data_IF_953305779282
#
_entry.id   IF_953305779282
#
_cell.length_a   1.000
_cell.length_b   1.000
_cell.length_c   1.000
_cell.angle_alpha   90.00
_cell.angle_beta   90.00
_cell.angle_gamma   90.00
#
_symmetry.space_group_name_H-M   'P 1'
#
loop_
_entity.id
_entity.type
_entity.pdbx_description
1 polymer ?
#
# COMPACT_ATOMS: atom_id res chain seq x y z
N UNK A 1 -65.19 62.99 20.86
CA UNK A 1 -65.08 62.47 19.31
C UNK A 1 -65.53 60.97 19.44
N UNK A 2 -65.76 60.98 18.52
CA UNK A 2 -66.79 59.74 18.07
C UNK A 2 -65.68 58.33 17.89
N UNK A 3 -65.69 57.02 18.10
CA UNK A 3 -66.98 55.89 18.05
C UNK A 3 -66.32 54.67 16.38
N UNK A 4 -65.92 53.94 17.09
CA UNK A 4 -66.40 52.37 16.09
C UNK A 4 -65.11 51.68 17.13
N UNK A 5 -66.22 50.43 17.77
CA UNK A 5 -67.05 48.88 17.43
C UNK A 5 -65.77 47.71 17.08
N UNK A 6 -66.25 47.04 17.89
CA UNK A 6 -66.80 45.80 17.99
C UNK A 6 -65.76 44.73 17.28
N UNK A 7 -65.43 43.64 17.90
CA UNK A 7 -64.64 42.57 17.53
C UNK A 7 -66.18 41.09 17.46
N UNK A 8 -66.16 40.52 16.20
CA UNK A 8 -66.67 39.10 16.28
C UNK A 8 -66.16 37.81 15.85
N UNK A 9 -65.90 36.77 16.14
CA UNK A 9 -64.90 35.78 16.51
C UNK A 9 -65.05 35.01 14.98
N UNK A 10 -64.12 33.91 15.02
CA UNK A 10 -64.58 32.34 15.65
C UNK A 10 -63.36 31.89 15.99
N UNK A 11 -63.98 30.49 16.87
CA UNK A 11 -63.43 29.65 17.33
C UNK A 11 -62.54 28.42 16.37
N UNK A 12 -61.32 28.57 16.31
CA UNK A 12 -61.02 27.39 15.06
C UNK A 12 -60.30 26.02 16.42
N UNK A 13 -60.76 25.16 16.60
CA UNK A 13 -60.89 23.82 16.26
C UNK A 13 -59.20 23.21 16.97
N UNK A 14 -57.84 23.52 17.10
CA UNK A 14 -56.82 23.04 17.84
C UNK A 14 -56.66 22.64 18.89
N UNK A 15 -57.59 22.93 19.85
CA UNK A 15 -57.62 22.47 21.18
C UNK A 15 -57.93 20.73 21.17
N UNK A 16 -58.02 19.88 20.53
CA UNK A 16 -58.89 18.59 20.41
C UNK A 16 -57.48 17.91 20.06
N UNK A 17 -56.14 18.52 19.09
CA UNK A 17 -55.20 17.86 18.78
C UNK A 17 -53.81 17.49 19.73
N UNK A 18 -53.94 18.60 20.95
CA UNK A 18 -52.84 19.04 21.84
C UNK A 18 -52.90 17.39 23.08
N UNK A 19 -54.24 16.90 23.32
CA UNK A 19 -54.35 15.98 24.33
C UNK A 19 -54.72 14.36 23.97
N UNK A 20 -53.93 13.83 23.00
CA UNK A 20 -54.02 12.49 22.46
C UNK A 20 -52.43 11.88 22.79
N UNK A 21 -52.83 10.67 23.89
CA UNK A 21 -51.59 9.63 23.88
C UNK A 21 -50.32 9.39 23.04
N UNK A 22 -49.07 9.19 23.37
CA UNK A 22 -47.78 8.83 22.02
C UNK A 22 -49.06 7.50 21.88
N UNK A 23 -49.03 7.62 20.41
CA UNK A 23 -49.12 6.14 19.73
C UNK A 23 -47.94 5.96 18.98
N UNK A 24 -47.32 4.57 18.91
CA UNK A 24 -46.43 4.20 18.67
C UNK A 24 -46.70 4.29 17.30
N UNK A 25 -45.03 4.55 16.53
CA UNK A 25 -44.62 4.81 15.45
C UNK A 25 -44.84 3.80 14.64
N UNK A 26 -45.41 3.60 13.55
CA UNK A 26 -45.25 2.72 12.40
C UNK A 26 -44.07 2.36 12.02
N UNK A 27 -43.92 1.24 11.93
CA UNK A 27 -42.10 0.16 11.56
C UNK A 27 -41.93 0.95 10.97
N UNK A 28 -40.60 1.66 10.57
CA UNK A 28 -39.71 1.75 9.75
C UNK A 28 -39.02 0.96 8.91
N UNK A 29 -39.37 0.52 7.79
CA UNK A 29 -38.69 -0.94 7.35
C UNK A 29 -37.33 -0.91 7.35
N UNK A 30 -36.45 -2.11 7.66
CA UNK A 30 -35.07 -2.04 7.96
C UNK A 30 -34.06 -1.86 6.81
N UNK A 31 -33.41 -1.46 6.68
CA UNK A 31 -32.14 -1.45 5.78
C UNK A 31 -32.11 -2.72 5.07
N UNK A 32 -31.97 -3.09 3.66
CA UNK A 32 -31.91 -4.11 3.12
C UNK A 32 -30.04 -4.51 3.94
N UNK A 33 -30.20 -6.07 4.25
CA UNK A 33 -28.63 -6.77 4.73
C UNK A 33 -27.26 -6.00 4.08
N UNK A 34 -26.04 -6.04 4.53
CA UNK A 34 -24.96 -5.66 4.03
C UNK A 34 -25.33 -6.73 2.88
N UNK A 35 -24.40 -7.17 1.80
CA UNK A 35 -24.02 -7.87 1.22
C UNK A 35 -22.54 -8.69 2.11
N UNK A 36 -23.29 -10.24 1.53
CA UNK A 36 -22.24 -10.93 2.27
C UNK A 36 -21.09 -11.03 2.15
N UNK A 37 -20.39 -10.93 3.13
CA UNK A 37 -18.81 -11.53 2.01
C UNK A 37 -18.36 -12.44 2.26
N UNK A 38 -18.41 -12.92 0.50
CA UNK A 38 -17.92 -14.43 0.14
C UNK A 38 -16.27 -14.25 0.28
N UNK A 39 -16.25 -14.81 1.64
CA UNK A 39 -14.85 -14.74 2.35
C UNK A 39 -14.48 -15.98 1.35
N UNK A 40 -13.49 -15.39 0.38
CA UNK A 40 -12.55 -16.33 -0.24
C UNK A 40 -12.26 -18.17 -0.28
N UNK A 41 -13.62 -18.32 -1.05
CA UNK A 41 -13.87 -19.78 -0.66
C UNK A 41 -13.58 -19.94 -2.90
N UNK A 42 -13.68 -18.96 -2.99
CA UNK A 42 -13.75 -19.22 -5.12
C UNK A 42 -12.51 -19.57 -5.56
N UNK A 43 -10.81 -19.54 -5.05
CA UNK A 43 -10.00 -19.64 -5.46
C UNK A 43 -9.59 -21.54 -4.70
N UNK A 44 -10.08 -21.76 -3.54
CA UNK A 44 -10.13 -23.22 -3.18
C UNK A 44 -11.09 -24.12 -4.19
N UNK A 45 -12.08 -23.90 -4.26
CA UNK A 45 -12.98 -24.80 -4.49
C UNK A 45 -12.73 -25.04 -6.54
N UNK A 46 -11.97 -24.52 -7.12
CA UNK A 46 -11.54 -24.85 -8.50
C UNK A 46 -10.90 -26.04 -8.78
N UNK A 47 -10.06 -26.48 -7.99
CA UNK A 47 -9.09 -27.75 -8.22
C UNK A 47 -9.73 -28.84 -7.98
N UNK A 48 -10.57 -29.25 -6.96
CA UNK A 48 -10.81 -30.31 -6.41
C UNK A 48 -12.01 -31.30 -6.89
N UNK A 49 -13.06 -31.03 -7.70
CA UNK A 49 -14.19 -31.70 -7.91
C UNK A 49 -15.18 -31.37 -9.35
N UNK A 50 -14.35 -31.24 -10.50
CA UNK A 50 -15.12 -31.65 -11.46
C UNK A 50 -16.39 -30.94 -11.95
N UNK A 51 -17.30 -29.96 -11.45
CA UNK A 51 -17.88 -29.58 -11.85
C UNK A 51 -19.49 -30.14 -11.43
N UNK A 52 -20.04 -30.80 -10.41
CA UNK A 52 -20.78 -31.33 -9.18
C UNK A 52 -21.02 -30.63 -8.53
N UNK A 53 -22.59 -29.90 -7.62
CA UNK A 53 -22.93 -29.08 -6.66
C UNK A 53 -23.20 -30.12 -5.71
N UNK A 54 -22.92 -30.02 -4.40
CA UNK A 54 -23.28 -30.58 -3.70
C UNK A 54 -24.80 -30.68 -3.17
N UNK A 55 -24.76 -31.39 -2.23
CA UNK A 55 -27.00 -31.12 -2.02
C UNK A 55 -26.71 -30.49 -0.85
N UNK A 56 -28.00 -29.56 -0.59
CA UNK A 56 -27.84 -28.86 0.44
C UNK A 56 -28.17 -29.03 2.07
N UNK A 57 -27.54 -29.18 2.94
CA UNK A 57 -27.50 -29.53 4.52
C UNK A 57 -28.92 -28.76 5.66
N UNK A 58 -29.47 -29.55 6.28
CA UNK A 58 -30.35 -28.38 6.82
C UNK A 58 -29.89 -27.29 7.68
N UNK A 59 -30.80 -26.42 7.88
CA UNK A 59 -30.36 -25.67 8.47
C UNK A 59 -29.99 -25.45 9.86
N UNK A 60 -28.89 -25.19 10.22
CA UNK A 60 -28.35 -24.53 11.74
C UNK A 60 -29.06 -23.83 12.93
N UNK A 61 -29.41 -24.68 14.25
CA UNK A 61 -29.66 -23.99 15.37
C UNK A 61 -29.23 -22.61 16.07
N UNK A 62 -29.97 -21.81 16.17
CA UNK A 62 -29.67 -20.65 16.72
C UNK A 62 -28.58 -20.80 17.68
N UNK A 63 -27.13 -20.09 17.15
CA UNK A 63 -26.52 -20.17 17.95
C UNK A 63 -27.02 -19.24 19.42
N UNK A 64 -26.33 -20.19 20.17
CA UNK A 64 -26.04 -19.77 22.09
C UNK A 64 -25.52 -18.30 22.13
N UNK A 65 -26.11 -17.40 22.77
CA UNK A 65 -25.67 -16.29 23.31
C UNK A 65 -24.37 -15.94 23.57
N UNK A 66 -23.78 -15.76 22.41
CA UNK A 66 -21.88 -15.56 22.75
C UNK A 66 -22.18 -14.01 23.98
N UNK A 67 -20.66 -14.53 25.08
CA UNK A 67 -20.48 -13.18 25.42
C UNK A 67 -19.89 -12.56 24.50
N UNK A 68 -21.18 -10.83 24.64
CA UNK A 68 -20.62 -9.43 24.52
C UNK A 68 -19.31 -9.19 24.79
N UNK A 69 -18.57 -9.28 23.46
CA UNK A 69 -17.25 -8.75 23.39
C UNK A 69 -17.32 -7.16 24.37
N UNK A 70 -16.82 -7.32 25.74
CA UNK A 70 -17.26 -6.19 26.54
C UNK A 70 -16.01 -5.02 25.35
N UNK A 71 -16.39 -3.73 25.45
CA UNK A 71 -15.52 -2.70 24.86
C UNK A 71 -14.06 -2.40 25.38
N UNK A 72 -12.87 -2.38 24.95
CA UNK A 72 -12.06 -2.42 25.22
C UNK A 72 -11.66 -1.37 26.27
N UNK A 73 -12.53 -0.26 26.53
CA UNK A 73 -12.64 0.82 27.71
C UNK A 73 -12.94 -0.17 28.88
N UNK A 74 -13.95 -0.88 28.94
CA UNK A 74 -14.17 -1.49 30.19
C UNK A 74 -13.37 -2.39 30.75
N UNK A 75 -12.79 -3.18 29.90
CA UNK A 75 -11.51 -3.94 30.55
C UNK A 75 -10.25 -2.96 31.04
N UNK A 76 -9.97 -2.21 30.10
CA UNK A 76 -8.83 -1.36 31.14
C UNK A 76 -9.68 -0.93 32.06
N UNK A 77 -10.79 -0.09 31.93
CA UNK A 77 -10.92 0.46 33.83
C UNK A 77 -11.29 -0.80 34.52
N UNK A 78 -11.65 -1.99 34.28
CA UNK A 78 -11.05 -3.00 35.30
C UNK A 78 -9.87 -3.08 35.62
N UNK A 79 -9.18 -3.21 34.65
CA UNK A 79 -7.73 -3.60 35.08
C UNK A 79 -6.92 -2.32 36.06
N UNK A 80 -7.23 -1.60 35.67
CA UNK A 80 -7.10 -0.36 36.53
C UNK A 80 -7.76 -0.08 37.48
N UNK A 81 -8.73 -0.42 38.05
CA UNK A 81 -9.10 -1.05 39.51
C UNK A 81 -8.89 -1.94 40.12
N UNK A 82 -8.62 -3.38 39.62
CA UNK A 82 -7.44 -3.98 40.11
C UNK A 82 -6.22 -3.89 40.33
N UNK A 83 -5.35 -3.13 39.57
CA UNK A 83 -3.91 -2.37 39.77
C UNK A 83 -4.46 -1.83 41.21
N UNK A 84 -5.22 -0.52 41.19
CA UNK A 84 -5.43 0.03 42.62
C UNK A 84 -5.91 -0.84 43.80
N UNK A 85 -6.42 -1.94 43.58
CA UNK A 85 -6.88 -2.78 44.49
C UNK A 85 -5.34 -3.52 45.04
N UNK A 86 -5.17 -3.84 43.94
CA UNK A 86 -3.60 -4.46 44.84
C UNK A 86 -2.75 -3.33 45.05
N UNK A 87 -2.39 -1.86 44.55
CA UNK A 87 -1.58 -1.71 44.92
C UNK A 87 -1.64 -1.35 46.73
N UNK A 88 -3.08 -0.74 46.69
CA UNK A 88 -3.66 -0.67 48.05
C UNK A 88 -3.54 -1.84 49.15
N UNK A 89 -3.74 -3.04 48.54
CA UNK A 89 -3.22 -4.11 49.50
C UNK A 89 -2.00 -4.13 49.32
N UNK A 90 -0.97 -3.99 48.75
CA UNK A 90 0.57 -4.00 48.90
C UNK A 90 1.02 -2.90 50.32
N UNK A 91 0.25 -1.66 50.16
CA UNK A 91 0.57 -0.46 51.20
C UNK A 91 0.13 -1.19 52.03
N UNK A 92 -0.61 -2.04 52.48
CA UNK A 92 -0.89 -2.46 53.65
C UNK A 92 -0.62 -3.49 54.59
N UNK A 93 0.46 -3.74 53.67
CA UNK A 93 1.75 -4.92 54.21
C UNK A 93 2.63 -4.68 54.26
N UNK A 94 3.33 -4.20 55.60
CA UNK A 94 4.67 -3.41 56.12
C UNK A 94 5.81 -4.00 55.73
N UNK A 95 6.49 -3.74 54.42
CA UNK A 95 8.02 -4.80 54.10
C UNK A 95 8.52 -4.67 55.44
N UNK A 96 9.06 -6.07 55.24
CA UNK A 96 10.44 -6.50 56.03
C UNK A 96 11.60 -5.61 55.40
N UNK A 97 12.32 -4.89 56.30
CA UNK A 97 13.37 -3.74 55.79
C UNK A 97 14.49 -4.72 55.05
N UNK A 98 14.90 -6.00 54.58
CA UNK A 98 15.43 -6.18 53.98
C UNK A 98 16.42 -5.07 53.02
N UNK A 99 17.01 -3.82 53.13
CA UNK A 99 17.05 -3.28 52.14
C UNK A 99 18.89 -3.05 51.59
N UNK A 100 18.95 -3.44 50.64
CA UNK A 100 20.05 -3.72 49.80
C UNK A 100 20.63 -2.39 49.79
N UNK A 101 21.99 -1.93 49.74
CA UNK A 101 22.78 -0.97 49.91
C UNK A 101 22.45 -0.01 48.48
N UNK A 102 22.35 -0.79 47.41
CA UNK A 102 21.70 0.02 46.23
C UNK A 102 20.03 0.86 46.77
N UNK A 103 19.50 0.19 47.42
CA UNK A 103 17.86 0.35 47.78
C UNK A 103 18.44 1.65 48.63
N UNK A 104 19.55 1.66 49.55
CA UNK A 104 19.09 3.05 50.24
C UNK A 104 19.65 4.13 49.64
N UNK A 105 20.35 3.96 48.59
CA UNK A 105 20.95 4.76 47.66
C UNK A 105 19.83 5.19 46.81
N UNK A 106 19.04 4.16 46.40
CA UNK A 106 18.06 4.80 45.91
C UNK A 106 16.52 6.10 46.44
N UNK A 107 16.55 5.05 47.21
CA UNK A 107 15.64 5.94 48.64
C UNK A 107 16.44 7.30 48.72
N UNK A 108 17.15 7.14 49.23
CA UNK A 108 18.30 8.72 49.92
C UNK A 108 17.98 9.54 48.27
N UNK A 109 18.20 8.79 47.13
CA UNK A 109 17.97 10.07 46.19
C UNK A 109 16.54 10.61 45.82
N UNK A 110 15.89 9.60 46.24
CA UNK A 110 13.47 9.96 46.41
C UNK A 110 13.33 11.15 47.27
N UNK A 111 14.05 10.51 48.53
CA UNK A 111 14.23 11.31 49.50
C UNK A 111 14.66 13.07 49.72
N UNK A 112 15.30 13.02 48.67
CA UNK A 112 15.83 14.41 48.43
C UNK A 112 15.08 15.19 47.09
N UNK A 113 14.73 14.27 45.91
CA UNK A 113 13.85 14.45 44.72
C UNK A 113 15.08 14.36 43.80
N UNK A 114 16.13 13.76 43.67
CA UNK A 114 16.60 13.98 42.79
C UNK A 114 16.49 12.36 42.05
N UNK A 115 15.92 12.69 41.27
CA UNK A 115 15.26 11.36 40.12
C UNK A 115 16.71 10.64 39.33
N UNK A 116 17.57 11.72 38.67
CA UNK A 116 18.81 11.52 37.81
C UNK A 116 19.40 10.63 38.74
N UNK A 117 19.62 10.93 39.54
CA UNK A 117 20.92 10.05 40.97
C UNK A 117 20.10 9.01 40.72
N UNK A 118 18.98 8.85 41.30
CA UNK A 118 18.02 7.61 41.49
C UNK A 118 17.75 6.78 40.39
N UNK A 119 17.78 6.86 38.85
CA UNK A 119 17.87 6.08 38.09
C UNK A 119 19.57 6.05 37.55
N UNK A 120 20.18 6.44 37.89
CA UNK A 120 22.18 6.18 37.51
C UNK A 120 21.95 4.81 38.20
N UNK A 121 21.51 5.21 39.77
CA UNK A 121 21.90 3.80 40.70
C UNK A 121 20.83 3.00 40.71
N UNK A 122 19.90 2.60 39.81
CA UNK A 122 19.04 1.61 39.55
C UNK A 122 20.04 0.93 38.49
N UNK A 123 20.62 1.82 37.10
CA UNK A 123 21.16 1.57 36.05
C UNK A 123 22.58 0.64 36.76
N UNK A 124 23.12 1.11 37.43
CA UNK A 124 24.50 0.74 37.91
C UNK A 124 24.14 -0.97 38.50
N UNK A 125 23.42 -0.76 39.34
CA UNK A 125 22.95 -1.90 40.12
C UNK A 125 21.96 -2.95 38.99
N UNK A 126 21.96 -2.98 37.76
CA UNK A 126 21.19 -3.46 36.58
C UNK A 126 19.74 -3.47 36.69
N UNK A 127 19.01 -2.93 37.53
CA UNK A 127 17.80 -2.83 37.73
C UNK A 127 16.73 -1.60 36.76
N UNK A 128 17.12 -2.22 35.45
CA UNK A 128 16.71 -1.42 34.64
C UNK A 128 14.90 -0.90 34.48
N UNK A 129 14.57 -2.11 34.90
CA UNK A 129 12.83 -1.96 35.04
C UNK A 129 12.61 -0.69 36.12
N UNK A 130 12.99 -0.33 37.03
CA UNK A 130 13.13 0.45 38.04
C UNK A 130 13.43 1.91 37.67
N UNK A 131 14.66 1.56 37.10
CA UNK A 131 14.91 2.94 36.57
C UNK A 131 14.06 3.60 35.41
N UNK A 132 12.97 2.79 34.40
CA UNK A 132 12.56 3.00 33.14
C UNK A 132 11.39 4.01 34.24
N UNK A 133 10.55 3.05 35.47
CA UNK A 133 9.65 3.94 35.65
C UNK A 133 10.27 4.95 36.44
N UNK A 134 11.08 4.99 37.72
CA UNK A 134 11.61 5.98 38.22
C UNK A 134 11.89 7.25 37.22
N UNK A 135 12.27 6.74 35.73
CA UNK A 135 12.67 8.31 34.87
C UNK A 135 11.18 9.07 34.32
N UNK A 136 10.28 7.83 33.91
CA UNK A 136 9.00 8.30 33.77
C UNK A 136 8.21 9.21 35.15
N UNK A 137 8.54 9.31 35.92
CA UNK A 137 7.99 9.90 36.89
C UNK A 137 8.72 11.49 37.16
N UNK A 138 10.07 11.37 36.94
CA UNK A 138 11.35 12.31 36.82
C UNK A 138 10.95 13.00 35.68
N UNK A 139 10.24 13.08 34.71
CA UNK A 139 10.12 13.98 33.54
C UNK A 139 10.55 13.32 32.10
N UNK A 140 9.94 13.82 30.73
CA UNK A 140 10.43 13.13 29.41
C UNK A 140 11.81 13.44 28.89
N UNK A 141 12.76 14.11 29.33
CA UNK A 141 13.31 14.53 29.21
C UNK A 141 14.75 13.14 30.09
N UNK A 142 14.41 12.83 30.98
CA UNK A 142 14.79 11.35 31.89
C UNK A 142 14.59 10.54 31.60
N UNK A 143 13.16 10.40 30.99
CA UNK A 143 12.64 8.88 30.49
C UNK A 143 13.62 8.84 28.76
N UNK A 144 13.72 10.00 27.84
CA UNK A 144 14.23 9.38 26.72
C UNK A 144 15.78 9.14 26.92
N UNK A 145 16.42 9.58 27.67
CA UNK A 145 17.86 9.74 28.03
C UNK A 145 17.77 7.86 28.76
N UNK A 146 17.54 7.95 29.23
CA UNK A 146 17.34 6.64 30.08
C UNK A 146 16.73 5.26 28.72
N UNK A 147 15.76 5.54 28.19
CA UNK A 147 15.20 4.53 27.22
C UNK A 147 16.30 4.67 26.47
N UNK A 148 17.23 5.46 25.75
CA UNK A 148 18.12 5.31 25.09
C UNK A 148 19.21 4.39 25.56
N UNK A 149 19.67 5.04 26.75
CA UNK A 149 20.45 4.47 27.73
C UNK A 149 20.55 2.65 27.32
N UNK A 150 19.09 2.30 27.97
CA UNK A 150 18.99 0.63 27.99
C UNK A 150 18.90 0.31 26.71
N UNK A 151 18.15 0.89 25.74
CA UNK A 151 18.12 0.49 23.66
C UNK A 151 19.74 0.21 23.59
N UNK A 152 20.89 0.84 23.99
CA UNK A 152 21.98 0.66 23.62
C UNK A 152 22.81 -0.20 24.38
N UNK A 153 22.38 -0.79 25.69
CA UNK A 153 23.11 -1.79 26.59
C UNK A 153 22.34 -2.74 26.08
N UNK A 154 20.98 -2.80 25.42
CA UNK A 154 20.72 -3.86 24.97
C UNK A 154 21.00 -4.16 23.42
N UNK A 155 21.96 -3.28 22.47
CA UNK A 155 21.78 -2.99 21.26
C UNK A 155 22.30 -4.74 20.61
N UNK A 156 22.66 -5.29 21.15
CA UNK A 156 23.24 -6.95 20.83
C UNK A 156 22.26 -7.88 20.24
N UNK A 157 20.80 -7.63 20.98
CA UNK A 157 19.74 -8.65 20.66
C UNK A 157 19.04 -7.79 19.20
N UNK A 158 18.44 -8.62 18.68
CA UNK A 158 18.02 -8.38 16.99
C UNK A 158 16.59 -7.38 16.86
N UNK A 159 15.81 -7.71 18.00
CA UNK A 159 14.50 -7.03 18.36
C UNK A 159 14.84 -6.08 18.87
N UNK A 160 15.50 -5.47 20.14
CA UNK A 160 16.29 -4.06 19.84
C UNK A 160 16.91 -2.96 19.12
N UNK A 161 17.27 -4.05 18.13
CA UNK A 161 17.80 -3.02 17.13
C UNK A 161 16.85 -2.62 16.29
N UNK A 162 15.78 -3.18 16.31
CA UNK A 162 14.16 -2.56 15.33
C UNK A 162 13.87 -1.42 16.43
N UNK A 163 13.62 -1.59 17.78
CA UNK A 163 13.19 -0.88 18.83
C UNK A 163 13.70 0.21 18.85
N UNK A 164 14.96 0.52 18.77
CA UNK A 164 15.79 1.20 18.60
C UNK A 164 15.74 2.48 17.29
N UNK A 165 15.70 1.42 16.00
CA UNK A 165 15.19 2.55 14.99
C UNK A 165 13.35 2.71 14.86
N UNK A 166 12.67 2.45 15.17
CA UNK A 166 11.23 2.96 15.90
C UNK A 166 11.43 4.12 17.23
N UNK A 167 12.33 3.66 17.92
CA UNK A 167 12.14 5.03 18.69
C UNK A 167 12.80 6.22 18.27
N UNK A 168 14.21 6.13 17.66
CA UNK A 168 14.78 7.15 16.69
C UNK A 168 14.39 7.61 15.79
N UNK A 169 13.71 7.21 15.33
CA UNK A 169 13.03 7.38 13.88
C UNK A 169 14.49 7.21 12.64
N UNK A 170 14.97 6.07 12.93
CA UNK A 170 16.17 5.59 11.74
C UNK A 170 15.95 4.42 11.72
N UNK A 171 15.07 4.24 10.34
CA UNK A 171 14.64 3.53 9.52
C UNK A 171 15.44 3.19 8.72
N UNK A 172 16.13 4.42 8.15
CA UNK A 172 17.33 4.38 6.95
C UNK A 172 18.75 3.37 7.54
N UNK A 173 19.00 3.80 8.89
CA UNK A 173 20.51 2.70 9.54
C UNK A 173 19.57 1.35 9.72
N UNK A 174 18.68 1.03 9.80
CA UNK A 174 17.83 -0.39 10.32
C UNK A 174 18.11 -0.94 8.71
N UNK A 175 17.63 -0.28 7.68
CA UNK A 175 17.65 -0.85 6.42
C UNK A 175 18.94 -1.25 5.84
N UNK A 176 20.01 -0.28 6.36
CA UNK A 176 21.15 -0.75 5.85
C UNK A 176 21.79 -1.58 6.93
N UNK A 177 21.68 -1.65 8.36
CA UNK A 177 22.50 -2.48 9.21
C UNK A 177 21.78 -4.23 9.11
N UNK A 178 21.29 -4.53 8.91
CA UNK A 178 19.75 -5.43 8.80
C UNK A 178 20.28 -6.54 7.85
N UNK A 179 20.59 -8.07 8.76
CA UNK A 179 20.91 -9.11 7.86
C UNK A 179 20.24 -9.07 5.98
N UNK A 180 20.43 -9.17 5.04
CA UNK A 180 19.41 -9.58 3.73
C UNK A 180 19.13 -10.96 3.74
N UNK A 181 19.28 -11.85 4.65
CA UNK A 181 18.60 -13.00 4.52
C UNK A 181 17.09 -12.95 5.40
N UNK A 182 16.91 -11.76 6.25
CA UNK A 182 15.28 -11.85 6.58
C UNK A 182 15.03 -9.96 5.79
N UNK A 183 15.05 -9.97 5.17
CA UNK A 183 14.63 -8.91 3.54
C UNK A 183 13.15 -8.75 4.20
N UNK A 184 12.38 -10.41 3.97
CA UNK A 184 10.82 -10.15 4.46
C UNK A 184 10.08 -9.72 5.26
N UNK A 185 11.20 -9.97 6.52
CA UNK A 185 10.60 -8.93 7.83
C UNK A 185 11.10 -7.70 7.81
N UNK A 186 12.28 -7.62 6.98
CA UNK A 186 12.56 -5.81 6.87
C UNK A 186 11.24 -5.18 6.58
N UNK A 187 10.83 -5.49 5.44
CA UNK A 187 10.03 -4.86 4.32
C UNK A 187 8.65 -4.90 5.17
N UNK A 188 8.07 -5.63 6.12
CA UNK A 188 7.30 -5.92 6.90
C UNK A 188 7.39 -4.69 8.03
N UNK A 189 8.72 -4.74 9.04
CA UNK A 189 8.53 -3.34 9.62
C UNK A 189 8.70 -2.17 8.89
N UNK A 190 9.12 -1.64 7.60
CA UNK A 190 8.65 -0.53 6.74
C UNK A 190 7.27 -0.60 6.48
N UNK A 191 6.67 -1.12 6.13
CA UNK A 191 4.88 -1.02 6.35
C UNK A 191 3.72 -1.10 7.47
N UNK A 192 4.97 -1.21 8.69
CA UNK A 192 4.51 -1.06 9.95
C UNK A 192 4.72 0.85 10.89
N UNK A 193 5.76 0.29 10.34
CA UNK A 193 6.24 1.82 10.91
C UNK A 193 6.75 3.19 9.88
N UNK A 194 7.12 2.58 8.84
CA UNK A 194 7.68 4.06 7.91
C UNK A 194 6.44 4.63 7.79
N UNK A 195 6.50 5.80 7.33
CA UNK A 195 5.52 6.97 6.91
C UNK A 195 5.27 6.95 5.03
N UNK A 196 4.01 7.48 4.95
CA UNK A 196 3.90 6.77 3.57
C UNK A 196 5.02 7.87 2.35
N UNK A 197 5.53 8.70 2.79
CA UNK A 197 5.91 9.70 2.06
C UNK A 197 7.40 9.04 1.97
N UNK A 198 8.24 8.43 3.05
CA UNK A 198 9.44 8.07 2.93
C UNK A 198 9.43 6.33 3.00
N UNK A 199 8.07 5.74 2.63
CA UNK A 199 8.35 4.37 2.44
C UNK A 199 8.73 3.90 1.04
N UNK A 200 8.49 4.96 -0.24
CA UNK A 200 8.89 4.48 -1.72
C UNK A 200 10.69 4.56 -1.61
N UNK A 201 11.15 5.37 -0.89
CA UNK A 201 12.49 5.79 -0.94
C UNK A 201 13.09 4.48 0.22
N UNK A 202 12.67 4.24 1.39
CA UNK A 202 13.56 3.63 2.21
C UNK A 202 12.90 1.62 1.23
N UNK A 203 12.05 1.71 1.04
CA UNK A 203 11.76 0.44 0.13
C UNK A 203 12.99 0.09 -1.28
N UNK A 204 13.14 1.20 -1.64
CA UNK A 204 13.97 1.39 -2.97
C UNK A 204 15.76 0.96 -2.61
N UNK A 205 15.96 1.73 -1.50
CA UNK A 205 17.71 1.61 -0.66
C UNK A 205 17.30 0.06 -0.07
N UNK A 206 16.65 -0.72 0.45
CA UNK A 206 16.19 -2.43 0.33
C UNK A 206 16.44 -3.19 -1.06
N UNK A 207 15.76 -2.31 -1.92
CA UNK A 207 15.96 -3.12 -3.00
C UNK A 207 17.34 -3.24 -3.96
N UNK A 208 18.10 -1.66 -3.37
CA UNK A 208 19.30 -1.81 -4.51
C UNK A 208 20.23 -2.53 -3.59
N UNK A 209 20.13 -2.58 -2.24
CA UNK A 209 20.96 -3.59 -1.64
C UNK A 209 20.66 -4.95 -2.06
N UNK A 210 19.57 -5.58 -2.03
CA UNK A 210 19.53 -6.98 -2.56
C UNK A 210 20.17 -7.07 -3.89
N UNK A 211 19.51 -6.37 -4.75
CA UNK A 211 20.01 -6.21 -6.11
C UNK A 211 21.31 -5.93 -6.31
N UNK A 212 22.21 -6.02 -5.26
CA UNK A 212 23.78 -5.83 -5.40
C UNK A 212 24.17 -7.07 -4.34
N UNK A 213 23.44 -7.68 -3.77
CA UNK A 213 23.69 -9.27 -3.51
C UNK A 213 23.17 -9.94 -4.40
N UNK A 214 23.19 -9.69 -5.33
CA UNK A 214 22.31 -10.64 -6.64
C UNK A 214 20.86 -11.33 -5.83
N UNK A 215 20.44 -11.24 -5.45
CA UNK A 215 18.96 -11.33 -5.28
C UNK A 215 18.39 -10.98 -6.40
N UNK A 216 17.56 -10.62 -7.47
CA UNK A 216 16.88 -10.20 -8.15
C UNK A 216 15.53 -10.15 -8.02
N UNK A 217 15.13 -11.89 -7.31
CA UNK A 217 13.84 -11.61 -7.36
C UNK A 217 13.07 -10.82 -5.94
N UNK A 218 14.12 -11.06 -4.94
CA UNK A 218 13.68 -9.62 -3.65
C UNK A 218 13.84 -8.77 -3.94
N UNK A 219 15.28 -7.95 -4.70
CA UNK A 219 14.63 -6.67 -5.27
C UNK A 219 13.82 -6.27 -6.35
N UNK A 220 12.90 -7.00 -7.23
CA UNK A 220 12.06 -6.72 -7.59
C UNK A 220 11.21 -6.79 -6.85
N UNK A 221 10.66 -7.43 -6.13
CA UNK A 221 9.45 -7.70 -5.45
C UNK A 221 9.45 -6.14 -4.49
N UNK A 222 10.20 -5.98 -4.06
CA UNK A 222 11.01 -4.62 -2.56
C UNK A 222 10.64 -3.27 -3.88
N UNK A 223 10.74 -3.05 -5.27
CA UNK A 223 10.48 -2.08 -6.30
C UNK A 223 9.33 -2.14 -6.41
N UNK A 224 8.59 -2.95 -6.38
CA UNK A 224 7.22 -3.19 -6.97
C UNK A 224 6.26 -2.68 -5.96
N UNK A 225 6.77 -3.06 -4.63
CA UNK A 225 5.74 -2.69 -3.49
C UNK A 225 6.29 -0.62 -3.35
N UNK A 226 7.51 -0.92 -3.69
CA UNK A 226 8.09 0.79 -3.53
C UNK A 226 7.29 1.65 -4.31
N UNK A 227 6.68 1.38 -5.30
CA UNK A 227 5.75 1.78 -6.55
C UNK A 227 7.02 2.57 -7.49
N UNK A 228 8.34 2.33 -7.40
CA UNK A 228 9.07 2.35 -8.53
C UNK A 228 9.08 1.97 -9.72
N UNK A 229 8.54 2.50 -10.71
CA UNK A 229 8.22 2.42 -11.77
C UNK A 229 9.70 1.97 -12.84
N UNK A 230 10.72 2.81 -12.33
CA UNK A 230 11.65 3.35 -13.04
C UNK A 230 12.69 2.08 -13.32
N UNK A 231 13.20 2.13 -11.59
CA UNK A 231 14.13 1.22 -10.70
C UNK A 231 13.42 -0.34 -11.08
N UNK A 232 12.47 -0.54 -11.27
CA UNK A 232 11.52 -2.30 -11.56
C UNK A 232 11.95 -2.31 -12.77
N UNK A 233 11.43 -1.49 -14.04
CA UNK A 233 11.86 -1.72 -15.42
C UNK A 233 13.50 -1.68 -15.16
N UNK A 234 14.31 -0.73 -14.73
CA UNK A 234 15.78 -1.26 -14.83
C UNK A 234 16.11 -2.56 -14.68
N UNK A 235 15.27 -3.43 -13.72
CA UNK A 235 15.84 -4.91 -12.43
C UNK A 235 15.53 -5.95 -13.82
N UNK A 236 14.39 -5.32 -14.53
CA UNK A 236 13.81 -6.57 -15.38
C UNK A 236 14.32 -6.34 -16.36
N UNK A 237 14.71 -5.47 -17.21
CA UNK A 237 15.35 -5.09 -18.14
C UNK A 237 16.90 -5.77 -17.87
N UNK A 238 17.64 -5.67 -16.63
CA UNK A 238 18.88 -6.61 -16.40
C UNK A 238 18.71 -7.68 -16.04
N UNK A 239 17.93 -8.15 -16.05
CA UNK A 239 17.32 -9.79 -15.71
C UNK A 239 17.30 -10.40 -16.90
N UNK A 240 17.21 -9.83 -18.10
CA UNK A 240 17.12 -10.05 -19.59
C UNK A 240 18.64 -10.72 -19.45
N UNK A 241 18.53 -11.75 -21.12
CA UNK A 241 19.88 -12.35 -20.82
C UNK A 241 21.00 -11.45 -22.12
N UNK A 242 22.24 -11.04 -21.92
CA UNK A 242 22.32 -10.19 -22.12
C UNK A 242 23.02 -10.98 -23.80
N UNK A 243 22.37 -9.51 -24.94
CA UNK A 243 22.54 -10.11 -26.52
C UNK A 243 21.09 -8.72 -27.01
N UNK A 244 21.18 -9.86 -28.21
CA UNK A 244 19.80 -9.98 -29.00
C UNK A 244 18.54 -10.23 -27.51
N UNK A 245 18.30 -9.36 -27.48
CA UNK A 245 16.61 -9.10 -26.55
C UNK A 245 15.72 -9.83 -27.35
N UNK A 246 15.27 -10.84 -27.10
CA UNK A 246 14.06 -11.63 -27.57
C UNK A 246 12.66 -10.03 -27.80
N UNK A 247 12.30 -10.60 -28.77
CA UNK A 247 10.65 -9.21 -29.20
C UNK A 247 9.73 -9.13 -27.83
N UNK A 248 9.91 -10.96 -27.74
CA UNK A 248 8.46 -11.46 -26.66
C UNK A 248 9.30 -11.11 -25.51
N UNK A 249 10.72 -11.29 -24.94
CA UNK A 249 10.89 -10.84 -23.37
C UNK A 249 10.65 -9.35 -23.34
N UNK A 250 11.03 -8.57 -24.36
CA UNK A 250 10.81 -6.77 -24.40
C UNK A 250 9.10 -6.76 -24.09
N UNK A 251 8.27 -7.24 -24.88
CA UNK A 251 6.84 -7.38 -24.37
C UNK A 251 6.73 -7.49 -22.86
N UNK A 252 6.92 -8.75 -22.26
CA UNK A 252 6.14 -9.10 -20.99
C UNK A 252 6.90 -7.90 -20.03
N UNK A 253 8.66 -7.30 -20.44
CA UNK A 253 8.78 -6.19 -19.38
C UNK A 253 7.85 -5.31 -19.66
N UNK A 254 7.48 -4.61 -20.63
CA UNK A 254 6.64 -3.50 -20.77
C UNK A 254 4.69 -4.08 -20.29
N UNK A 255 4.79 -4.86 -20.52
CA UNK A 255 3.41 -5.56 -19.92
C UNK A 255 3.32 -4.96 -18.43
N UNK A 256 4.46 -5.50 -17.56
CA UNK A 256 4.76 -6.05 -16.27
C UNK A 256 4.79 -3.89 -16.02
N UNK A 257 5.52 -3.33 -16.89
CA UNK A 257 5.39 -1.57 -16.34
C UNK A 257 4.71 -1.19 -16.18
N UNK A 258 3.26 -1.51 -17.69
CA UNK A 258 2.29 -1.07 -17.74
C UNK A 258 0.91 -0.94 -16.97
N UNK A 259 1.33 -2.37 -16.45
CA UNK A 259 0.64 -2.82 -14.99
C UNK A 259 0.86 -2.02 -14.10
N UNK A 260 2.45 -2.08 -13.56
CA UNK A 260 2.88 -1.36 -12.33
C UNK A 260 2.01 -0.01 -12.30
N UNK A 261 2.47 0.60 -13.57
CA UNK A 261 2.32 2.39 -13.65
C UNK A 261 0.68 2.67 -13.36
N UNK A 262 -0.04 2.05 -13.79
CA UNK A 262 -1.69 1.87 -14.00
C UNK A 262 -1.86 1.39 -12.16
N UNK A 263 -1.08 0.49 -11.58
CA UNK A 263 -1.21 0.30 -9.99
C UNK A 263 -0.86 1.19 -9.31
N UNK A 264 0.46 1.92 -9.54
CA UNK A 264 0.81 2.59 -8.80
C UNK A 264 0.17 4.16 -9.02
N UNK A 265 -0.63 4.45 -9.69
CA UNK A 265 -1.36 5.60 -10.26
C UNK A 265 -0.38 6.71 -11.18
N UNK A 266 1.00 6.69 -11.05
CA UNK A 266 2.06 6.93 -11.45
C UNK A 266 1.56 7.92 -13.13
N UNK A 267 2.04 8.78 -13.77
CA UNK A 267 1.57 9.71 -14.83
C UNK A 267 2.97 9.31 -15.96
N UNK A 268 3.92 9.41 -15.02
CA UNK A 268 5.11 9.65 -15.98
C UNK A 268 6.55 8.96 -15.10
N UNK A 269 6.76 8.22 -16.47
CA UNK A 269 8.00 7.30 -15.66
C UNK A 269 9.00 7.62 -16.85
N UNK A 270 10.39 7.63 -17.05
CA UNK A 270 11.15 7.56 -18.11
C UNK A 270 11.32 6.65 -18.72
N UNK A 271 11.59 5.61 -17.26
CA UNK A 271 12.28 3.78 -18.29
C UNK A 271 11.27 3.21 -19.13
N UNK A 272 9.62 3.69 -18.67
CA UNK A 272 8.86 2.74 -19.12
C UNK A 272 8.65 3.77 -20.93
N UNK A 273 8.44 5.51 -20.73
CA UNK A 273 8.81 5.84 -22.04
C UNK A 273 9.98 5.24 -22.90
N UNK A 274 10.99 4.85 -22.55
CA UNK A 274 11.85 4.41 -23.49
C UNK A 274 11.94 2.70 -23.89
N UNK A 275 11.30 2.07 -22.47
CA UNK A 275 11.17 0.53 -23.16
C UNK A 275 9.89 1.18 -24.24
N UNK A 276 8.57 1.75 -23.92
CA UNK A 276 8.04 1.83 -25.05
C UNK A 276 7.84 2.48 -26.39
N UNK A 277 9.11 3.32 -26.58
CA UNK A 277 9.68 3.30 -27.75
C UNK A 277 10.43 2.42 -28.13
N UNK A 278 11.34 1.38 -27.90
CA UNK A 278 12.37 0.78 -27.91
C UNK A 278 11.13 -0.43 -28.57
N UNK A 279 10.24 -0.66 -27.43
CA UNK A 279 9.05 -1.68 -28.04
C UNK A 279 8.35 -1.30 -29.15
N UNK A 280 7.80 -0.39 -29.71
CA UNK A 280 7.17 0.20 -30.68
C UNK A 280 8.14 0.49 -32.42
N UNK A 281 9.33 0.59 -31.80
CA UNK A 281 10.41 0.49 -33.05
C UNK A 281 10.67 -0.72 -33.37
N UNK A 282 10.73 -1.60 -32.74
CA UNK A 282 10.51 -2.78 -32.70
C UNK A 282 9.08 -3.39 -33.57
N UNK A 283 7.88 -3.31 -33.65
CA UNK A 283 6.37 -3.62 -34.30
C UNK A 283 6.79 -2.43 -34.95
N UNK A 284 7.15 -1.60 -35.50
CA UNK A 284 7.25 -0.80 -36.65
C UNK A 284 8.19 -1.20 -37.52
N UNK A 285 9.56 -2.28 -37.05
CA UNK A 285 10.02 -2.40 -38.09
C UNK A 285 9.08 -4.00 -38.51
N UNK A 286 8.34 -4.69 -37.90
CA UNK A 286 7.71 -5.60 -38.46
C UNK A 286 6.42 -5.36 -39.19
N UNK A 287 6.31 -3.96 -39.28
CA UNK A 287 5.04 -3.43 -39.77
C UNK A 287 3.30 -4.04 -39.46
N UNK A 288 4.03 -3.98 -37.88
CA UNK A 288 2.77 -3.80 -37.20
C UNK A 288 2.47 -2.12 -36.58
N UNK A 289 2.24 -1.17 -37.47
CA UNK A 289 2.35 0.15 -37.10
C UNK A 289 1.07 0.62 -36.06
N UNK A 290 -0.48 -0.28 -36.50
CA UNK A 290 -1.43 0.23 -35.71
C UNK A 290 -1.14 -0.17 -34.05
N UNK A 291 -0.59 -1.11 -34.42
CA UNK A 291 -0.48 -1.83 -32.63
C UNK A 291 0.75 -0.90 -31.85
N UNK A 292 2.17 -0.54 -32.64
CA UNK A 292 2.79 0.39 -32.26
C UNK A 292 2.01 1.94 -31.55
N UNK A 293 1.06 2.04 -32.17
CA UNK A 293 0.58 3.21 -31.73
C UNK A 293 -0.33 3.17 -30.90
N UNK A 294 -1.49 1.79 -30.55
CA UNK A 294 -1.64 1.77 -29.48
C UNK A 294 -0.81 1.60 -27.98
N UNK A 295 0.35 0.76 -28.47
CA UNK A 295 1.47 0.98 -27.15
C UNK A 295 1.61 2.07 -26.43
N UNK A 296 2.01 3.02 -27.48
CA UNK A 296 2.42 4.64 -27.17
C UNK A 296 1.34 5.26 -26.53
N UNK A 297 0.19 4.86 -27.28
CA UNK A 297 -0.89 5.50 -26.65
C UNK A 297 -1.42 4.81 -24.74
N UNK A 298 -0.81 4.03 -24.38
CA UNK A 298 -1.09 2.99 -23.14
C UNK A 298 0.13 3.71 -22.07
N UNK A 299 1.30 4.89 -22.74
CA UNK A 299 2.05 5.37 -21.44
C UNK A 299 1.52 7.04 -21.92
N UNK A 300 1.02 6.65 -20.19
CA UNK A 300 0.72 8.26 -19.83
C UNK A 300 2.21 9.67 -20.32
N UNK A 301 1.53 10.45 -20.36
CA UNK A 301 3.30 11.58 -20.72
C UNK A 301 4.40 10.77 -21.19
N UNK A 302 4.63 10.15 -22.30
CA UNK A 302 5.67 9.47 -22.67
C UNK A 302 6.92 10.48 -22.99
N UNK A 303 6.77 11.84 -23.10
CA UNK A 303 7.83 12.98 -23.05
C UNK A 303 7.78 12.84 -24.74
N UNK A 304 8.65 13.47 -25.11
CA UNK A 304 9.12 13.91 -26.72
C UNK A 304 9.52 12.73 -27.18
N UNK A 305 10.54 11.72 -26.50
CA UNK A 305 10.55 10.71 -27.38
C UNK A 305 9.35 9.88 -28.34
N UNK A 306 8.28 9.48 -27.41
CA UNK A 306 7.26 9.08 -27.33
C UNK A 306 6.05 9.86 -28.54
N UNK A 307 6.32 11.02 -28.50
CA UNK A 307 5.36 12.09 -29.62
C UNK A 307 6.01 11.74 -30.80
N UNK A 308 7.81 12.09 -30.64
CA UNK A 308 8.04 11.85 -32.07
C UNK A 308 8.18 10.38 -33.00
N UNK A 309 8.06 9.60 -32.18
CA UNK A 309 8.03 8.26 -32.78
C UNK A 309 6.59 8.01 -33.47
N UNK A 310 5.59 8.46 -32.51
CA UNK A 310 3.99 8.68 -33.12
C UNK A 310 4.18 9.52 -34.23
N UNK A 311 4.76 10.84 -34.45
CA UNK A 311 4.63 11.49 -35.66
C UNK A 311 5.44 10.84 -36.55
N UNK A 312 6.67 9.91 -36.48
CA UNK A 312 7.26 9.39 -37.82
C UNK A 312 6.14 8.02 -38.25
N UNK A 313 5.97 7.40 -37.13
CA UNK A 313 5.17 5.97 -37.46
C UNK A 313 3.95 6.79 -38.26
N UNK A 314 3.04 8.01 -37.70
CA UNK A 314 1.85 7.99 -38.80
C UNK A 314 2.34 8.71 -39.94
N UNK A 315 3.02 9.52 -40.10
CA UNK A 315 3.73 10.07 -41.45
C UNK A 315 4.22 8.76 -42.59
N UNK A 316 4.88 8.41 -41.94
CA UNK A 316 5.47 6.90 -42.56
C UNK A 316 4.54 5.59 -42.91
N UNK A 317 3.61 6.35 -42.14
CA UNK A 317 2.22 4.84 -42.43
C UNK A 317 1.58 5.36 -43.90
N UNK A 318 1.04 6.93 -43.67
CA UNK A 318 0.54 7.59 -44.43
C UNK A 318 1.38 7.91 -46.06
N UNK A 319 2.56 7.72 -45.60
CA UNK A 319 3.61 7.70 -47.32
C UNK A 319 3.65 6.14 -47.85
N UNK A 320 3.40 5.23 -46.99
CA UNK A 320 2.69 3.93 -47.45
C UNK A 320 1.93 3.53 -48.18
N UNK A 321 0.81 4.18 -47.54
CA UNK A 321 -0.64 4.21 -48.43
C UNK A 321 -0.95 4.63 -49.84
N UNK A 322 -0.57 6.31 -49.40
CA UNK A 322 -0.11 6.85 -50.80
C UNK A 322 0.82 6.20 -52.28
N UNK A 323 2.13 5.12 -51.59
CA UNK A 323 2.60 4.60 -52.30
C UNK A 323 1.81 3.25 -52.77
N UNK A 324 1.03 2.71 -52.34
CA UNK A 324 0.51 1.72 -52.69
C UNK A 324 -0.75 2.04 -53.41
N UNK A 325 -1.22 3.25 -53.53
CA UNK A 325 -2.46 4.15 -54.54
C UNK A 325 -1.63 4.42 -55.58
N UNK A 326 -0.61 4.30 -55.86
CA UNK A 326 0.29 4.99 -56.72
C UNK A 326 0.71 3.89 -57.37
N UNK A 327 0.17 2.94 -58.12
CA UNK A 327 -0.20 1.52 -58.75
C UNK A 327 -0.47 2.57 -59.97
N UNK A 328 0.64 2.57 -60.90
CA UNK A 328 0.51 3.14 -62.26
C UNK A 328 -0.32 2.43 -63.15
N UNK A 329 -0.97 3.08 -64.18
CA UNK A 329 -1.81 2.42 -64.68
C UNK A 329 -1.59 1.96 -66.02
N UNK A 330 -1.16 0.12 -65.73
CA UNK A 330 -0.50 -0.81 -66.72
C UNK A 330 -1.35 0.04 -68.38
N UNK A 331 -0.09 0.50 -69.13
CA UNK A 331 -0.29 0.84 -70.04
C UNK A 331 -0.56 -0.35 -71.19
N UNK A 332 -2.26 -0.26 -71.23
CA UNK A 332 -2.65 -1.12 -72.45
C UNK A 332 -2.11 -1.42 -73.67
N UNK A 333 -1.47 -2.38 -73.93
CA UNK A 333 -0.92 -2.74 -75.33
C UNK A 333 -2.05 -3.19 -75.85
N UNK A 334 -2.24 -2.33 -76.93
CA UNK A 334 -3.52 -3.29 -77.94
C UNK A 334 -3.20 -4.24 -78.75
N UNK A 335 -4.19 -5.48 -79.23
CA UNK A 335 -3.41 -5.74 -80.27
C UNK A 335 -2.75 -5.42 -82.03
N UNK A 336 -2.28 -5.85 -82.17
CA UNK A 336 -1.75 -5.62 -83.38
C UNK A 336 -2.78 -6.09 -84.78
N UNK A 337 -3.15 -5.27 -85.42
CA UNK A 337 -3.99 -5.25 -86.61
C UNK A 337 -3.36 -6.42 -87.57
N UNK A 338 -4.32 -7.24 -88.22
CA UNK A 338 -4.25 -8.28 -89.50
C UNK A 338 -3.63 -7.20 -90.51
N UNK A 339 -3.60 -7.58 -91.52
CA UNK A 339 -2.52 -7.06 -92.66
C UNK A 339 -2.72 -8.37 -93.67
N UNK A 340 -4.13 -7.74 -94.37
CA UNK A 340 -4.30 -8.91 -95.70
C UNK A 340 -3.45 -8.54 -96.68
N UNK A 341 -2.73 -9.72 -97.58
CA UNK A 341 -1.64 -9.77 -98.79
C UNK A 341 -2.65 -8.88 -100.12
N UNK A 342 -2.13 -7.80 -100.81
CA UNK A 342 -2.27 -7.32 -102.04
C UNK A 342 -2.32 -8.49 -103.12
N UNK A 343 -3.28 -8.02 -104.17
CA UNK A 343 -3.89 -9.32 -105.41
C UNK A 343 -2.25 -9.36 -106.22
N UNK A 344 -1.65 -10.11 -106.73
CA UNK A 344 -0.53 -10.16 -107.79
C UNK A 344 -1.52 -9.66 -109.25
N UNK A 345 -1.21 -8.85 -110.06
CA UNK A 345 -1.74 -8.62 -111.26
C UNK A 345 -0.72 -9.38 -112.41
N UNK A 346 -1.73 -10.20 -113.77
CA UNK A 346 -1.05 -10.50 -114.66
C UNK A 346 -2.45 -10.29 -115.69
#
# INVERSE_FOLDING_TARGET
AAAAAAPLPPVDGNQFFENLPPQAAPSAAAPPPPPKDDGMGFFDDLDANGGVPKPPEPPPAPPAPEPIAEAPEAIAARRAAEFRAAAAAAAAAEPAEIMDASDALVQRALVVGDYRGAVDACVAAGRHADALVLASVGGAELWEETRAAHIAANAQKPYMRVAKAVVSDDLGALVASRSLAKWRETLAILCTYAPAEEWGALAGVLAGRLAAAGDAHAATLCNVCAGDVDAAVGHWLGALPPGKVAPSALHSVLEKAVVLTRATGQTTSAGLAQLAVSYAETLASQGRMEDALSYLDMVPDGGEAVTTLRDRIVRGGAGRLASSSAAAPAAYQAPAAYQAPAAYQA
#
